data_IF_209766560955
#
_entry.id   IF_209766560955
#
_cell.length_a   1.000
_cell.length_b   1.000
_cell.length_c   1.000
_cell.angle_alpha   90.00
_cell.angle_beta   90.00
_cell.angle_gamma   90.00
#
_symmetry.space_group_name_H-M   'P 1'
#
loop_
_entity.id
_entity.type
_entity.pdbx_description
1 polymer ?
#
# COMPACT_ATOMS: atom_id res chain seq x y z
N UNK A 1 -9.78 24.19 -5.71
CA UNK A 1 -10.13 22.87 -7.26
C UNK A 1 -10.27 21.36 -6.39
N UNK A 2 -11.33 20.86 -7.20
CA UNK A 2 -11.15 19.38 -6.62
C UNK A 2 -10.84 19.10 -7.69
N UNK A 3 -9.86 18.14 -7.68
CA UNK A 3 -9.16 16.60 -8.91
C UNK A 3 -10.44 16.16 -9.44
N UNK A 4 -9.80 16.37 -10.30
CA UNK A 4 -10.43 14.90 -11.44
C UNK A 4 -10.41 13.91 -11.31
N UNK A 5 -11.16 12.76 -11.25
CA UNK A 5 -11.37 11.26 -11.05
C UNK A 5 -11.93 10.56 -12.29
N UNK A 6 -12.11 11.44 -13.02
CA UNK A 6 -12.26 10.73 -14.34
C UNK A 6 -11.35 9.41 -15.31
N UNK A 7 -11.46 8.45 -15.62
CA UNK A 7 -10.28 7.38 -16.22
C UNK A 7 -10.26 6.60 -15.01
N UNK A 8 -9.97 6.72 -14.18
CA UNK A 8 -9.14 5.77 -12.82
C UNK A 8 -9.72 4.80 -12.66
N UNK A 9 -8.97 3.91 -12.25
CA UNK A 9 -9.16 2.57 -12.03
C UNK A 9 -10.29 2.24 -10.85
N UNK A 10 -10.72 1.17 -10.23
CA UNK A 10 -12.01 1.30 -9.07
C UNK A 10 -11.08 1.26 -7.90
N UNK A 11 -9.87 1.00 -7.68
CA UNK A 11 -9.57 1.07 -6.47
C UNK A 11 -8.95 2.60 -6.70
N UNK A 12 -8.27 3.26 -7.29
CA UNK A 12 -7.35 4.30 -7.61
C UNK A 12 -8.84 5.30 -7.40
N UNK A 13 -9.93 4.74 -7.94
CA UNK A 13 -11.07 5.91 -7.48
C UNK A 13 -11.57 6.10 -6.53
N UNK A 14 -11.46 5.26 -6.01
CA UNK A 14 -12.20 4.82 -4.46
C UNK A 14 -11.87 5.33 -3.02
N UNK A 15 -10.25 5.24 -3.58
CA UNK A 15 -9.40 6.06 -2.57
C UNK A 15 -9.13 7.29 -2.75
N UNK A 16 -9.25 8.25 -3.95
CA UNK A 16 -8.98 9.42 -4.00
C UNK A 16 -10.14 9.98 -4.16
N UNK A 17 -11.64 9.57 -4.05
CA UNK A 17 -12.73 10.01 -4.01
C UNK A 17 -13.80 9.73 -2.54
N UNK A 18 -12.51 8.97 -1.67
CA UNK A 18 -12.57 8.95 -0.33
C UNK A 18 -12.06 9.75 0.57
N UNK A 19 -10.81 10.56 -0.13
CA UNK A 19 -9.94 11.51 0.24
C UNK A 19 -10.75 12.93 0.25
N UNK A 20 -11.64 13.31 -1.10
CA UNK A 20 -12.28 14.27 -1.37
C UNK A 20 -13.72 14.49 -0.39
N UNK A 21 -13.88 13.30 -0.08
CA UNK A 21 -15.24 13.37 1.26
C UNK A 21 -14.62 13.48 2.68
N UNK A 22 -13.30 13.02 2.77
CA UNK A 22 -12.90 13.56 4.34
C UNK A 22 -12.62 14.79 4.57
N UNK A 23 -13.33 15.26 5.63
CA UNK A 23 -13.04 16.76 6.17
C UNK A 23 -11.60 16.84 6.43
N UNK A 24 -10.96 18.36 6.56
CA UNK A 24 -9.61 18.26 6.48
C UNK A 24 -9.01 18.12 7.73
N UNK A 25 -7.95 17.23 7.79
CA UNK A 25 -7.33 16.87 8.72
C UNK A 25 -7.76 15.18 9.60
N UNK A 26 -8.92 14.90 8.87
CA UNK A 26 -9.28 13.32 8.74
C UNK A 26 -8.47 12.19 8.46
N UNK A 27 -8.50 11.28 8.70
CA UNK A 27 -7.92 10.04 8.16
C UNK A 27 -8.82 8.99 7.66
N UNK A 28 -8.27 8.28 6.72
CA UNK A 28 -9.11 7.55 5.70
C UNK A 28 -7.74 6.10 6.09
N UNK A 29 -8.46 4.92 6.01
CA UNK A 29 -8.16 3.60 6.32
C UNK A 29 -8.44 3.45 4.96
N UNK A 30 -7.48 2.13 4.02
CA UNK A 30 -8.78 1.41 3.00
C UNK A 30 -7.47 0.52 2.69
N UNK A 31 -8.45 -0.73 2.19
CA UNK A 31 -7.61 -1.70 1.55
C UNK A 31 -7.74 -2.02 0.58
N UNK A 32 -6.55 -1.69 -0.50
CA UNK A 32 -6.28 -2.24 -1.73
C UNK A 32 -5.22 -2.80 -2.52
N UNK A 33 -5.84 -3.70 -3.53
CA UNK A 33 -4.38 -4.30 -4.00
C UNK A 33 -3.04 -3.90 -4.04
N UNK A 34 -2.03 -4.71 -4.12
CA UNK A 34 -0.76 -4.31 -4.12
C UNK A 34 -0.35 -3.66 -5.40
N UNK A 35 -1.36 -3.43 -6.71
CA UNK A 35 -1.13 -2.91 -7.39
C UNK A 35 -1.40 -1.20 -7.35
N UNK A 36 -2.11 -0.69 -6.28
CA UNK A 36 -2.36 0.51 -6.09
C UNK A 36 -0.84 1.33 -5.43
N UNK A 37 0.15 0.63 -5.22
CA UNK A 37 1.31 1.07 -4.47
C UNK A 37 2.27 0.27 -5.64
N UNK A 38 1.95 -0.49 -6.53
CA UNK A 38 3.42 -1.05 -7.11
C UNK A 38 3.25 -0.90 -8.74
N UNK A 39 2.31 -0.07 -8.94
CA UNK A 39 1.97 0.25 -10.52
C UNK A 39 3.40 1.63 -10.67
N UNK A 40 3.71 1.36 -12.17
CA UNK A 40 4.55 1.77 -12.25
C UNK A 40 4.14 3.51 -12.59
N UNK A 41 3.30 3.65 -13.06
CA UNK A 41 2.63 4.80 -13.65
C UNK A 41 1.77 5.59 -12.00
N UNK A 42 2.98 6.76 -11.70
CA UNK A 42 2.61 7.69 -10.70
C UNK A 42 1.45 8.68 -10.71
N UNK A 43 0.49 8.45 -11.55
CA UNK A 43 -0.12 9.98 -12.01
C UNK A 43 -1.02 9.66 -10.87
N UNK A 44 -1.91 8.94 -10.31
CA UNK A 44 -2.73 8.59 -9.51
C UNK A 44 -2.09 9.34 -8.09
N UNK A 45 -0.98 8.70 -7.47
CA UNK A 45 -0.56 8.83 -6.26
C UNK A 45 -0.16 10.69 -6.35
N UNK A 46 0.43 10.80 -7.60
CA UNK A 46 0.81 12.53 -7.92
C UNK A 46 -0.96 13.33 -7.47
N UNK A 47 -2.01 12.52 -7.93
CA UNK A 47 -3.32 13.14 -7.71
C UNK A 47 -3.82 13.53 -6.13
N UNK A 48 -3.80 12.13 -5.73
CA UNK A 48 -3.14 11.74 -4.29
C UNK A 48 -2.80 12.82 -3.24
N UNK A 49 -1.25 12.58 -3.47
CA UNK A 49 -0.50 13.80 -2.61
C UNK A 49 -0.91 14.99 -2.62
N UNK A 50 -1.25 15.88 -3.87
CA UNK A 50 -1.90 16.87 -3.45
C UNK A 50 -3.08 17.46 -2.43
N UNK A 51 -4.17 16.38 -2.42
CA UNK A 51 -4.94 16.67 -1.69
C UNK A 51 -4.86 15.66 -0.09
N UNK A 52 -4.01 15.01 0.15
CA UNK A 52 -3.51 13.97 1.80
C UNK A 52 -2.32 13.91 2.01
N UNK A 53 -1.45 13.67 2.94
CA UNK A 53 -0.19 13.16 3.41
C UNK A 53 -0.22 11.72 3.36
N UNK A 54 0.45 10.93 3.34
CA UNK A 54 0.32 9.44 3.04
C UNK A 54 1.75 9.15 4.54
N UNK A 55 0.58 8.86 5.44
CA UNK A 55 0.64 8.52 6.62
C UNK A 55 1.74 6.85 6.54
N UNK A 56 1.39 6.11 5.99
CA UNK A 56 2.11 4.82 5.96
C UNK A 56 0.92 3.49 4.96
N UNK A 57 1.14 2.30 4.82
CA UNK A 57 1.16 1.23 4.21
C UNK A 57 1.41 -0.27 5.05
N UNK A 58 0.80 -1.39 4.89
CA UNK A 58 1.20 -2.55 5.67
C UNK A 58 0.96 -3.11 4.48
N UNK A 59 1.66 -4.14 3.96
CA UNK A 59 1.43 -5.26 3.39
C UNK A 59 1.00 -6.05 4.04
N UNK A 60 0.33 -7.23 3.23
CA UNK A 60 -0.70 -8.18 3.99
C UNK A 60 -0.41 -9.31 3.22
N UNK A 61 -0.61 -10.44 4.13
CA UNK A 61 -0.21 -12.12 3.07
C UNK A 61 -1.74 -11.71 2.19
N UNK A 62 -1.14 -12.65 1.06
CA UNK A 62 -1.85 -12.95 -0.10
C UNK A 62 -3.23 -14.31 0.40
N UNK A 63 -3.29 -14.88 1.76
CA UNK A 63 -4.29 -15.30 1.96
C UNK A 63 -4.96 -14.95 2.88
N UNK A 64 -4.74 -13.50 3.17
CA UNK A 64 -5.48 -12.80 4.14
C UNK A 64 -7.15 -13.13 4.24
N UNK A 65 -7.41 -12.87 2.43
CA UNK A 65 -8.94 -12.85 2.30
C UNK A 65 -9.04 -14.23 1.66
N UNK A 66 -8.10 -15.52 1.98
CA UNK A 66 -8.62 -16.62 0.93
C UNK A 66 -10.49 -17.15 1.62
N UNK A 67 -10.20 -17.20 3.28
CA UNK A 67 -11.07 -18.04 3.96
C UNK A 67 -12.45 -17.10 4.04
N UNK A 68 -12.42 -15.23 3.49
CA UNK A 68 -13.63 -14.95 3.65
C UNK A 68 -14.32 -14.52 1.85
N UNK A 69 -13.55 -14.65 1.00
CA UNK A 69 -13.25 -14.26 -0.04
C UNK A 69 -13.01 -14.72 -0.78
N UNK A 70 -12.36 -15.59 -0.50
CA UNK A 70 -11.30 -16.56 -2.00
C UNK A 70 -10.90 -16.36 -2.73
N UNK A 71 -9.86 -15.23 -2.30
CA UNK A 71 -8.94 -14.40 -3.41
C UNK A 71 -7.70 -15.12 -2.96
N UNK A 72 -6.73 -14.98 -3.50
CA UNK A 72 -5.26 -15.34 -3.25
C UNK A 72 -4.33 -13.72 -3.50
N UNK A 73 -5.08 -12.57 -3.41
CA UNK A 73 -4.53 -11.16 -4.05
C UNK A 73 -3.84 -10.57 -2.82
N UNK A 74 -2.40 -10.54 -2.98
CA UNK A 74 -1.39 -9.45 -1.89
C UNK A 74 -2.50 -7.93 -1.96
N UNK A 75 -2.65 -7.69 -0.80
CA UNK A 75 -3.41 -6.46 -0.17
C UNK A 75 -2.76 -6.06 0.48
N UNK A 76 -2.72 -4.11 0.02
CA UNK A 76 -1.89 -3.34 0.81
C UNK A 76 -2.77 -2.52 2.08
N UNK A 77 -2.85 -2.42 3.42
CA UNK A 77 -4.02 -1.41 4.56
C UNK A 77 -3.26 0.15 3.70
N UNK A 78 -3.44 1.03 3.23
CA UNK A 78 -3.05 2.48 3.09
C UNK A 78 -3.85 3.60 4.14
N UNK A 79 -2.94 4.35 4.34
CA UNK A 79 -3.42 5.23 5.42
C UNK A 79 -2.79 6.65 4.96
N UNK A 80 -4.23 7.66 4.64
CA UNK A 80 -4.05 9.10 4.47
C UNK A 80 -4.77 9.81 5.71
N UNK A 81 -4.07 10.75 5.29
CA UNK A 81 -4.12 12.01 5.84
C UNK A 81 -4.94 13.28 5.04
N UNK A 82 -5.97 13.63 5.75
CA UNK A 82 -6.35 15.08 4.39
C UNK A 82 -5.91 16.14 4.96
N UNK A 83 -5.41 16.47 3.47
CA UNK A 83 -4.32 18.14 3.90
C UNK A 83 -2.56 17.19 3.45
N UNK A 84 -1.79 18.46 2.78
CA UNK A 84 -0.73 18.09 2.93
C UNK A 84 0.44 18.83 3.72
N UNK A 85 0.89 17.99 4.37
CA UNK A 85 1.85 18.27 5.19
C UNK A 85 2.89 17.38 4.76
N UNK A 86 4.16 18.15 4.64
CA UNK A 86 5.46 17.58 4.69
C UNK A 86 6.84 16.82 5.12
N UNK A 87 5.90 17.38 6.63
CA UNK A 87 6.77 16.88 7.69
C UNK A 87 6.23 15.46 8.20
N UNK A 88 4.78 15.29 7.92
CA UNK A 88 4.14 13.98 7.95
C UNK A 88 3.94 12.56 6.23
N UNK A 89 4.12 13.42 5.60
CA UNK A 89 3.93 12.80 4.02
C UNK A 89 5.35 12.14 3.93
N UNK A 90 5.49 10.82 3.61
CA UNK A 90 6.67 9.72 3.32
C UNK A 90 6.88 9.74 2.14
N UNK A 91 8.10 10.07 1.42
CA UNK A 91 7.78 9.34 -0.03
C UNK A 91 7.75 8.14 -0.47
N UNK A 92 6.31 7.78 -1.26
CA UNK A 92 5.50 7.09 -1.34
C UNK A 92 5.11 7.05 -3.21
N UNK A 93 5.73 8.25 -3.72
CA UNK A 93 5.10 8.34 -5.36
C UNK A 93 6.20 7.85 -6.11
N UNK A 94 7.20 7.41 -5.93
CA UNK A 94 8.41 7.19 -7.09
C UNK A 94 7.88 5.56 -6.92
N UNK A 95 8.22 4.95 -7.99
CA UNK A 95 8.51 3.48 -8.19
C UNK A 95 10.05 3.43 -8.52
N UNK A 96 10.81 2.47 -7.63
CA UNK A 96 12.61 1.89 -7.88
C UNK A 96 12.03 0.28 -7.97
N UNK A 97 12.35 0.01 -9.14
CA UNK A 97 12.90 -1.58 -8.57
C UNK A 97 14.03 -1.81 -7.88
N UNK A 98 13.87 -3.09 -7.61
CA UNK A 98 15.16 -3.17 -6.46
C UNK A 98 15.77 -4.92 -6.18
N UNK A 99 14.63 -5.61 -6.33
CA UNK A 99 14.86 -7.07 -6.31
C UNK A 99 15.50 -7.42 -7.90
N UNK A 100 16.71 -7.48 -8.17
CA UNK A 100 17.51 -8.47 -9.18
C UNK A 100 17.56 -9.97 -8.20
N UNK A 101 16.46 -11.25 -8.80
CA UNK A 101 16.83 -12.71 -8.41
C UNK A 101 16.40 -13.36 -9.91
N UNK A 102 17.63 -13.90 -10.00
CA UNK A 102 17.90 -15.17 -11.18
C UNK A 102 18.05 -14.31 -12.38
N UNK A 103 18.67 -13.04 -12.55
CA UNK A 103 18.82 -12.04 -13.19
C UNK A 103 17.63 -11.16 -13.67
N UNK A 104 16.56 -11.54 -13.03
CA UNK A 104 15.15 -11.08 -13.46
C UNK A 104 14.94 -9.61 -12.46
N UNK A 105 14.80 -8.31 -12.83
CA UNK A 105 13.96 -6.81 -11.80
C UNK A 105 12.76 -7.22 -11.59
N UNK A 106 12.22 -7.14 -10.19
CA UNK A 106 10.77 -6.74 -10.00
C UNK A 106 10.80 -6.01 -9.41
N UNK A 107 9.57 -4.99 -9.75
CA UNK A 107 8.54 -3.87 -9.00
C UNK A 107 8.71 -3.97 -7.56
N UNK A 108 9.47 -3.66 -7.11
CA UNK A 108 8.75 -3.67 -5.22
C UNK A 108 9.04 -2.19 -5.12
N UNK A 109 8.06 -1.40 -4.23
CA UNK A 109 8.58 -0.13 -3.98
C UNK A 109 9.26 0.23 -2.95
N UNK A 110 10.29 0.99 -2.85
CA UNK A 110 11.15 1.57 -2.15
C UNK A 110 10.68 1.23 -0.50
N UNK A 111 9.18 1.99 0.28
CA UNK A 111 8.33 1.77 1.06
C UNK A 111 8.88 0.89 1.44
N UNK A 112 8.37 -1.01 1.04
CA UNK A 112 7.91 -1.81 1.30
C UNK A 112 9.51 -2.61 1.57
N UNK A 113 10.90 -2.09 1.26
CA UNK A 113 11.99 -2.89 1.64
C UNK A 113 11.98 -2.61 2.99
N UNK A 114 11.65 -1.76 3.80
CA UNK A 114 11.21 -2.03 5.38
C UNK A 114 10.19 -3.19 6.11
N UNK A 115 11.55 -4.07 6.06
CA UNK A 115 10.14 -5.21 7.02
C UNK A 115 9.31 -5.08 7.53
N UNK A 116 9.38 -4.23 8.48
CA UNK A 116 8.00 -3.77 9.34
C UNK A 116 6.61 -2.84 8.35
N UNK A 117 6.94 -2.65 7.29
CA UNK A 117 5.85 -2.64 6.79
C UNK A 117 5.17 -3.60 5.71
N UNK A 118 6.01 -5.05 5.92
CA UNK A 118 5.03 -6.35 5.31
C UNK A 118 4.88 -7.18 6.23
N UNK A 119 3.43 -7.67 6.62
CA UNK A 119 3.36 -8.60 7.60
C UNK A 119 3.25 -10.13 6.55
N UNK A 120 4.39 -10.45 6.29
CA UNK A 120 4.62 -11.94 5.83
C UNK A 120 5.76 -12.25 5.65
N UNK A 121 6.12 -13.27 4.65
CA UNK A 121 7.21 -13.16 3.79
C UNK A 121 7.13 -13.11 2.14
N UNK A 122 8.46 -12.55 1.66
CA UNK A 122 7.87 -12.83 0.72
C UNK A 122 9.13 -13.88 -0.47
N UNK A 123 7.86 -14.09 -1.33
CA UNK A 123 8.24 -15.03 -1.90
C UNK A 123 8.34 -14.98 -3.18
N UNK A 124 8.84 -15.90 -3.81
CA UNK A 124 9.11 -15.67 -5.56
C UNK A 124 8.16 -16.73 -5.99
N UNK A 125 7.80 -16.44 -7.36
CA UNK A 125 6.92 -17.79 -7.62
C UNK A 125 6.25 -17.68 -8.94
N UNK A 126 6.61 -18.91 -9.75
CA UNK A 126 6.22 -18.91 -11.24
C UNK A 126 4.85 -19.10 -11.60
N UNK A 127 4.44 -18.25 -12.29
CA UNK A 127 3.08 -17.82 -12.77
C UNK A 127 2.62 -19.04 -14.18
N UNK A 128 1.24 -18.92 -14.03
CA UNK A 128 1.07 -20.16 -14.80
C UNK A 128 1.07 -19.93 -16.56
N UNK A 129 1.80 -18.59 -16.67
CA UNK A 129 2.59 -18.14 -18.16
C UNK A 129 3.72 -17.80 -18.34
N UNK A 130 4.48 -19.40 -17.54
CA UNK A 130 6.02 -19.04 -16.88
C UNK A 130 6.71 -18.00 -16.63
N UNK A 131 6.04 -16.87 -16.44
CA UNK A 131 6.60 -15.57 -15.78
C UNK A 131 6.47 -15.79 -13.81
N UNK A 132 7.26 -15.07 -13.57
CA UNK A 132 7.48 -14.85 -11.85
C UNK A 132 6.86 -13.61 -11.41
N UNK A 133 6.51 -13.48 -10.39
CA UNK A 133 5.58 -12.77 -9.25
C UNK A 133 5.77 -12.68 -7.89
N UNK A 134 6.22 -11.61 -7.29
CA UNK A 134 6.12 -11.86 -6.33
C UNK A 134 4.86 -12.07 -5.81
N UNK A 135 4.58 -12.59 -4.62
CA UNK A 135 3.69 -12.83 -3.05
C UNK A 135 4.24 -12.57 -2.01
N UNK A 136 3.34 -12.35 -1.07
CA UNK A 136 3.92 -11.96 0.44
C UNK A 136 2.73 -13.27 1.10
N UNK A 137 3.83 -14.74 1.66
CA UNK A 137 3.02 -15.29 2.13
C UNK A 137 2.94 -15.29 3.90
N UNK A 138 1.99 -15.81 4.42
CA UNK A 138 2.01 -15.80 5.70
C UNK A 138 3.49 -16.22 6.68
N UNK A 139 3.95 -15.41 7.13
CA UNK A 139 5.30 -15.57 8.19
C UNK A 139 5.14 -17.03 9.02
N UNK A 140 5.99 -17.50 9.23
CA UNK A 140 5.90 -19.06 9.92
C UNK A 140 5.88 -18.90 10.72
N UNK A 141 6.91 -18.17 11.48
CA UNK A 141 7.56 -17.65 13.31
C UNK A 141 5.99 -16.68 13.85
N UNK A 142 5.64 -15.71 13.16
CA UNK A 142 4.75 -14.55 13.67
C UNK A 142 3.36 -14.46 12.99
N UNK A 143 2.53 -14.35 13.91
CA UNK A 143 1.17 -14.49 13.83
C UNK A 143 0.89 -13.26 13.06
N UNK A 144 -0.01 -12.61 12.24
CA UNK A 144 -0.37 -11.39 11.72
C UNK A 144 -1.02 -10.50 12.79
N UNK A 145 -1.90 -10.71 13.45
CA UNK A 145 -1.82 -9.82 14.71
C UNK A 145 -0.59 -8.58 15.86
N UNK A 146 0.06 -9.70 15.73
CA UNK A 146 1.49 -9.29 16.34
C UNK A 146 2.29 -8.14 15.46
N UNK A 147 2.36 -8.90 13.88
CA UNK A 147 3.00 -7.81 13.18
C UNK A 147 2.15 -6.62 12.42
N UNK A 148 1.01 -6.74 12.62
CA UNK A 148 -0.18 -5.50 12.79
C UNK A 148 0.15 -4.65 13.82
N UNK A 149 0.78 -5.07 15.41
CA UNK A 149 0.89 -4.27 16.37
C UNK A 149 2.08 -3.02 16.40
N UNK A 150 3.02 -4.50 15.75
CA UNK A 150 4.04 -3.80 15.32
C UNK A 150 4.17 -2.55 14.37
N UNK A 151 3.58 -3.08 12.93
CA UNK A 151 3.43 -1.70 12.15
C UNK A 151 2.55 -0.35 12.78
N UNK A 152 1.44 -0.74 13.84
CA UNK A 152 0.64 0.51 14.19
C UNK A 152 1.41 1.18 15.57
N UNK A 153 2.88 0.29 15.98
CA UNK A 153 3.59 1.48 16.93
C UNK A 153 4.89 2.21 15.81
N UNK A 154 4.71 1.95 14.54
CA UNK A 154 5.88 2.43 14.08
C UNK A 154 5.14 3.54 13.25
N UNK A 155 3.73 3.78 12.94
CA UNK A 155 2.87 5.06 12.58
C UNK A 155 2.98 6.59 13.74
N UNK A 156 3.09 7.20 12.95
CA UNK A 156 3.32 8.38 13.78
C UNK A 156 1.74 8.61 14.57
N UNK A 157 2.22 8.84 15.78
CA UNK A 157 1.32 9.41 16.87
C UNK A 157 0.64 10.59 16.68
N UNK A 158 -0.70 11.15 17.38
CA UNK A 158 -0.84 12.53 17.33
C UNK A 158 -1.15 13.02 16.23
N UNK A 159 -1.43 12.82 15.06
CA UNK A 159 -1.33 13.16 13.72
C UNK A 159 -2.53 13.71 13.39
N UNK A 160 -3.83 12.70 14.26
CA UNK A 160 -5.46 13.33 13.60
C UNK A 160 -5.48 14.50 14.81
N UNK A 161 -6.21 15.93 14.77
CA UNK A 161 -6.20 16.48 15.76
C UNK A 161 -7.48 17.08 14.78
N UNK A 162 -8.75 16.97 15.99
CA UNK A 162 -10.09 17.47 16.13
C UNK A 162 -10.26 18.12 17.59
#
# INVERSE_FOLDING_TARGET
MSVNLNGLLVCDYFVAKSIQNTKQDGIIASVVSDRFLDKTQNHVRELIAKEASFLGAIRLPNNTFKGRANTGVTTDIVFFKKGFNATINKDWIESKSYIQREGKEYNIKEYFLNPQHIAGDLELVTTEYKDYKIIYTPNKDKVLTLQLDAFIKYLLKDVYRY
#
